data_IF_862186123188
#
_entry.id   IF_862186123188
#
_cell.length_a   1.000
_cell.length_b   1.000
_cell.length_c   1.000
_cell.angle_alpha   90.00
_cell.angle_beta   90.00
_cell.angle_gamma   90.00
#
_symmetry.space_group_name_H-M   'P 1'
#
loop_
_entity.id
_entity.type
_entity.pdbx_description
1 polymer ?
#
# COMPACT_ATOMS: atom_id res chain seq x y z
N UNK A 1 5.57 0.00 11.41
CA UNK A 1 3.58 0.48 10.85
C UNK A 1 3.86 0.72 9.64
N UNK A 2 3.06 0.01 8.45
CA UNK A 2 3.54 0.53 7.24
C UNK A 2 1.80 1.60 7.14
N UNK A 3 2.31 2.41 6.19
CA UNK A 3 1.68 3.57 5.82
C UNK A 3 -0.12 2.77 5.06
N UNK A 4 0.05 1.69 4.79
CA UNK A 4 -1.48 0.77 4.59
C UNK A 4 -2.11 0.72 5.61
N UNK A 5 -1.42 0.29 6.91
CA UNK A 5 -1.81 -0.37 7.96
C UNK A 5 -2.58 1.22 8.29
N UNK A 6 -2.09 1.76 8.87
CA UNK A 6 -2.34 3.12 9.52
C UNK A 6 -3.45 3.79 9.06
N UNK A 7 -3.56 3.70 7.12
CA UNK A 7 -4.52 4.32 6.43
C UNK A 7 -5.57 3.68 6.90
N UNK A 8 -5.57 1.86 6.48
CA UNK A 8 -6.40 1.75 6.82
C UNK A 8 -7.06 1.22 8.27
N UNK A 9 -6.41 1.36 9.45
CA UNK A 9 -7.12 1.39 10.61
C UNK A 9 -7.65 3.23 10.72
N UNK A 10 -7.35 4.30 10.37
CA UNK A 10 -8.05 5.43 10.20
C UNK A 10 -9.33 5.37 9.17
N UNK A 11 -9.39 5.07 8.01
CA UNK A 11 -10.71 4.28 7.84
C UNK A 11 -11.35 4.07 8.39
N UNK A 12 -10.72 2.57 9.02
CA UNK A 12 -12.00 1.76 9.87
C UNK A 12 -12.24 2.37 11.04
N UNK A 13 -11.64 3.27 11.37
CA UNK A 13 -12.09 3.78 13.36
C UNK A 13 -12.61 5.42 12.91
N UNK A 14 -13.11 5.67 11.32
CA UNK A 14 -13.43 7.20 10.70
C UNK A 14 -12.80 8.08 11.72
N UNK A 15 -11.51 8.21 11.96
CA UNK A 15 -10.60 8.63 13.05
C UNK A 15 -9.36 9.10 12.33
N UNK A 16 -8.64 10.15 11.75
CA UNK A 16 -7.54 10.54 11.14
C UNK A 16 -6.09 10.05 12.17
N UNK A 17 -6.47 9.61 13.39
CA UNK A 17 -5.42 9.57 14.31
C UNK A 17 -4.33 8.87 13.95
N UNK A 18 -4.70 7.56 14.06
CA UNK A 18 -3.79 6.18 13.35
C UNK A 18 -2.73 6.72 12.41
N UNK A 19 -3.50 7.51 11.52
CA UNK A 19 -2.40 7.72 10.17
C UNK A 19 -1.27 8.87 10.49
N UNK A 20 -2.26 10.35 11.01
CA UNK A 20 -1.09 11.47 11.46
C UNK A 20 -0.02 10.66 12.82
N UNK A 21 -0.24 9.81 13.21
CA UNK A 21 0.78 9.00 14.55
C UNK A 21 1.80 8.48 13.39
N UNK A 22 1.60 7.98 12.59
CA UNK A 22 2.45 7.13 11.97
C UNK A 22 2.91 8.70 11.55
N UNK A 23 2.27 9.28 10.15
CA UNK A 23 3.20 10.38 9.33
C UNK A 23 3.73 11.16 9.95
N UNK A 24 3.72 11.47 11.58
CA UNK A 24 4.28 12.57 11.92
C UNK A 24 5.76 11.78 12.49
N UNK A 25 5.28 10.40 12.84
CA UNK A 25 6.79 9.52 12.98
C UNK A 25 7.64 9.65 11.54
N UNK A 26 7.33 9.11 10.59
CA UNK A 26 7.71 9.07 9.35
C UNK A 26 8.41 10.79 9.20
N UNK A 27 7.71 11.60 9.55
CA UNK A 27 8.13 12.79 9.56
C UNK A 27 9.54 13.25 10.35
N UNK A 28 9.17 12.89 11.47
CA UNK A 28 10.13 13.55 12.22
C UNK A 28 11.78 12.52 12.04
N UNK A 29 11.59 11.27 11.73
CA UNK A 29 12.81 10.77 11.61
C UNK A 29 13.19 10.81 10.17
N UNK A 30 12.61 11.74 8.92
CA UNK A 30 13.31 12.32 7.99
C UNK A 30 14.25 13.83 8.60
N UNK A 31 13.11 14.27 9.40
CA UNK A 31 13.77 15.46 9.40
C UNK A 31 14.88 15.06 10.36
N UNK A 32 15.52 14.21 11.21
CA UNK A 32 16.45 13.88 12.11
C UNK A 32 17.40 13.69 10.96
N UNK A 33 17.64 12.62 9.95
CA UNK A 33 18.27 12.75 8.77
C UNK A 33 18.88 13.65 7.91
N UNK A 34 17.95 14.53 7.66
CA UNK A 34 18.22 15.86 7.18
C UNK A 34 18.85 17.17 8.14
N UNK A 35 18.54 16.97 9.06
CA UNK A 35 19.40 17.86 10.44
C UNK A 35 20.80 17.37 10.44
N UNK A 36 21.51 15.76 10.49
CA UNK A 36 22.54 15.28 10.59
C UNK A 36 23.56 15.88 9.63
N UNK A 37 22.23 16.19 7.86
CA UNK A 37 23.39 16.54 7.06
C UNK A 37 23.63 18.00 6.79
N UNK A 38 22.47 19.23 7.34
CA UNK A 38 22.50 20.23 7.27
C UNK A 38 22.32 21.33 8.24
N UNK A 39 23.54 21.30 8.97
CA UNK A 39 23.91 21.83 10.61
C UNK A 39 23.74 23.37 10.75
N UNK A 40 22.96 24.21 9.21
CA UNK A 40 22.87 25.08 9.02
C UNK A 40 21.43 25.56 9.29
N UNK A 41 20.29 24.72 9.29
CA UNK A 41 18.88 24.74 9.37
C UNK A 41 18.79 24.14 11.06
N UNK A 42 17.46 25.19 10.82
CA UNK A 42 16.82 24.66 12.35
C UNK A 42 15.56 23.58 12.08
N UNK A 43 15.44 22.48 12.73
CA UNK A 43 14.50 21.49 12.61
C UNK A 43 12.97 21.96 12.06
N UNK A 44 13.03 23.17 13.04
CA UNK A 44 11.36 24.23 12.81
C UNK A 44 11.48 24.33 11.03
N UNK A 45 12.49 25.38 10.87
CA UNK A 45 12.42 25.50 9.36
C UNK A 45 12.57 24.04 8.36
N UNK A 46 12.91 23.33 8.21
CA UNK A 46 12.84 22.06 7.98
C UNK A 46 11.64 21.22 7.94
N UNK A 47 10.90 21.41 8.92
CA UNK A 47 9.38 20.82 8.86
C UNK A 47 8.82 21.65 7.87
N UNK A 48 8.97 23.29 8.04
CA UNK A 48 7.87 24.12 7.33
C UNK A 48 8.40 23.96 5.77
N UNK A 49 9.31 23.82 5.44
CA UNK A 49 10.02 23.38 3.93
C UNK A 49 9.01 22.19 3.60
N UNK A 50 9.45 21.00 4.51
CA UNK A 50 8.29 19.69 4.39
C UNK A 50 7.24 19.94 3.93
N UNK A 51 6.60 20.26 4.92
CA UNK A 51 4.95 20.97 4.66
C UNK A 51 4.66 21.84 3.45
N UNK A 52 5.75 22.55 3.34
CA UNK A 52 5.36 23.31 1.85
C UNK A 52 5.47 22.75 0.90
N UNK A 53 6.28 21.65 1.00
CA UNK A 53 6.91 20.95 -0.33
C UNK A 53 5.10 20.04 -0.58
N UNK A 54 4.87 19.28 0.75
CA UNK A 54 3.43 18.29 0.46
C UNK A 54 2.68 19.40 0.00
N UNK A 55 2.03 20.30 0.57
CA UNK A 55 1.15 21.31 -0.25
C UNK A 55 1.14 21.44 -1.44
N UNK A 56 2.80 22.18 -2.15
CA UNK A 56 2.53 22.62 -3.39
C UNK A 56 2.83 21.25 -4.35
N UNK A 57 3.14 20.20 -3.70
CA UNK A 57 3.46 18.59 -4.36
C UNK A 57 4.81 19.47 -5.47
N UNK A 58 5.84 20.26 -5.48
CA UNK A 58 7.03 20.59 -5.99
C UNK A 58 8.06 20.78 -5.16
N UNK A 59 9.16 20.45 -5.84
CA UNK A 59 10.55 20.48 -5.39
C UNK A 59 10.68 21.99 -4.51
N UNK A 60 10.69 22.48 -3.38
CA UNK A 60 10.89 23.64 -2.63
C UNK A 60 12.81 23.93 -2.36
N UNK A 61 12.96 24.67 -3.31
CA UNK A 61 14.55 25.69 -2.71
C UNK A 61 14.64 26.87 -1.58
N UNK A 62 15.40 26.62 -0.63
CA UNK A 62 16.11 27.21 0.25
C UNK A 62 17.34 27.23 0.22
N UNK A 63 18.03 28.41 -0.36
CA UNK A 63 19.39 28.88 -0.17
C UNK A 63 19.89 27.35 -0.94
N UNK A 64 20.89 26.41 -0.08
CA UNK A 64 21.55 25.05 -0.97
C UNK A 64 20.79 24.14 -0.58
N UNK A 65 19.72 24.03 -0.17
CA UNK A 65 18.80 22.76 0.33
C UNK A 65 17.60 22.84 -1.19
N UNK A 66 17.34 22.12 -1.95
CA UNK A 66 16.64 21.56 -2.55
C UNK A 66 15.32 20.06 -2.14
N UNK A 67 14.26 20.50 -1.49
CA UNK A 67 13.59 19.62 -1.21
C UNK A 67 12.77 19.35 -1.76
N UNK A 68 12.37 17.95 -1.87
CA UNK A 68 10.80 17.22 -2.51
C UNK A 68 10.51 16.27 -1.11
N UNK A 69 8.48 16.56 -1.06
CA UNK A 69 8.16 15.23 -0.03
C UNK A 69 6.68 15.02 -1.07
N UNK A 70 6.49 13.85 -0.67
CA UNK A 70 5.34 13.21 -1.41
C UNK A 70 5.14 12.16 -0.56
N UNK A 71 3.63 11.04 -1.35
CA UNK A 71 3.74 9.95 -1.11
C UNK A 71 3.70 8.92 -2.17
N UNK A 72 4.70 8.31 -2.36
CA UNK A 72 4.60 7.19 -3.78
C UNK A 72 3.39 5.80 -3.21
N UNK A 73 2.31 5.76 -4.19
CA UNK A 73 1.49 4.68 -3.96
C UNK A 73 1.71 3.80 -4.79
N UNK A 74 1.89 2.71 -4.57
CA UNK A 74 2.09 0.72 -5.49
C UNK A 74 1.11 0.72 -5.54
N UNK A 75 0.70 -0.21 -6.45
CA UNK A 75 -0.46 -1.05 -6.74
C UNK A 75 0.35 -2.99 -6.08
N UNK A 76 -0.80 -3.02 -5.18
CA UNK A 76 -0.27 -4.27 -4.87
C UNK A 76 -1.45 -5.25 -5.34
N UNK A 77 -0.75 -6.67 -5.65
CA UNK A 77 -1.66 -7.68 -5.94
C UNK A 77 -1.07 -9.02 -5.03
N UNK A 78 -2.42 -10.05 -4.50
CA UNK A 78 -1.84 -11.29 -4.16
C UNK A 78 -2.23 -12.15 -5.02
N UNK A 79 -1.62 -13.36 -5.40
CA UNK A 79 -2.06 -14.61 -5.78
C UNK A 79 -2.69 -15.45 -4.61
N UNK A 80 -4.08 -15.80 -5.06
CA UNK A 80 -5.03 -16.35 -4.43
C UNK A 80 -5.17 -17.76 -4.98
N UNK A 81 -5.28 -18.75 -4.19
CA UNK A 81 -6.01 -20.15 -4.89
C UNK A 81 -6.50 -20.78 -4.62
N UNK A 82 -7.54 -20.84 -5.27
CA UNK A 82 -8.58 -21.20 -4.14
C UNK A 82 -9.18 -22.87 -5.42
N UNK A 83 -9.82 -23.47 -4.53
CA UNK A 83 -10.49 -24.84 -5.23
C UNK A 83 -12.24 -24.24 -5.94
N UNK A 84 -11.71 -24.11 -7.12
CA UNK A 84 -13.52 -23.91 -7.65
C UNK A 84 -14.37 -25.49 -7.89
N UNK A 85 -15.56 -25.15 -8.08
CA UNK A 85 -16.46 -26.37 -8.11
C UNK A 85 -16.31 -26.17 -9.93
N UNK A 86 -16.33 -27.34 -10.09
CA UNK A 86 -16.54 -27.43 -12.01
C UNK A 86 -17.10 -28.26 -12.48
N UNK A 87 -18.38 -28.24 -13.28
CA UNK A 87 -19.41 -29.28 -13.28
C UNK A 87 -18.50 -30.05 -15.10
N UNK A 88 -18.98 -31.55 -14.84
CA UNK A 88 -18.74 -32.27 -16.07
C UNK A 88 -19.10 -33.32 -16.31
N UNK A 89 -19.75 -33.85 -17.66
CA UNK A 89 -20.52 -35.21 -17.75
C UNK A 89 -20.07 -36.52 -17.76
N UNK A 90 -20.41 -37.30 -16.75
CA UNK A 90 -19.77 -38.50 -16.41
C UNK A 90 -21.01 -39.03 -16.75
N UNK A 91 -20.31 -40.87 -16.83
CA UNK A 91 -21.65 -42.04 -17.27
C UNK A 91 -21.32 -42.96 -15.66
N UNK A 92 -22.77 -42.78 -15.43
CA UNK A 92 -22.81 -43.33 -13.87
C UNK A 92 -23.86 -44.73 -14.39
N UNK A 93 -23.50 -45.90 -13.73
CA UNK A 93 -24.71 -46.96 -13.49
C UNK A 93 -25.76 -46.88 -12.51
N UNK A 94 -26.37 -46.83 -12.63
CA UNK A 94 -27.38 -46.88 -11.50
C UNK A 94 -28.31 -48.57 -10.89
N UNK A 95 -28.42 -49.18 -9.77
CA UNK A 95 -28.75 -50.11 -9.35
C UNK A 95 -29.94 -50.78 -9.81
N UNK A 96 -30.50 -50.00 -10.52
CA UNK A 96 -31.89 -50.79 -11.23
C UNK A 96 -31.83 -50.22 -12.84
N UNK A 97 -30.92 -50.03 -13.21
CA UNK A 97 -31.11 -49.33 -14.80
C UNK A 97 -29.72 -48.87 -15.46
N UNK A 98 -29.72 -48.75 -16.76
CA UNK A 98 -28.60 -48.07 -17.67
C UNK A 98 -27.81 -47.82 -17.37
N UNK A 99 -26.62 -47.15 -17.81
CA UNK A 99 -25.39 -46.30 -18.31
C UNK A 99 -26.02 -45.35 -18.91
N UNK A 100 -26.27 -43.70 -17.64
CA UNK A 100 -26.78 -42.33 -17.78
C UNK A 100 -25.88 -41.68 -18.13
N UNK A 101 -25.77 -40.88 -18.71
CA UNK A 101 -25.29 -39.50 -18.55
C UNK A 101 -25.60 -38.75 -17.50
N UNK A 102 -24.65 -38.28 -16.52
CA UNK A 102 -25.47 -37.39 -15.34
C UNK A 102 -24.42 -35.94 -14.86
N UNK A 103 -24.26 -35.13 -14.69
CA UNK A 103 -23.50 -33.99 -14.18
C UNK A 103 -22.65 -33.98 -12.81
N UNK A 104 -21.23 -34.47 -12.35
CA UNK A 104 -20.29 -34.98 -12.12
C UNK A 104 -19.72 -33.18 -11.61
N UNK A 105 -19.77 -33.11 -10.14
CA UNK A 105 -18.82 -32.21 -9.72
C UNK A 105 -17.75 -32.73 -9.49
N UNK A 106 -16.75 -31.85 -9.63
CA UNK A 106 -14.54 -31.51 -9.34
C UNK A 106 -14.56 -30.04 -8.94
N UNK A 107 -13.55 -30.66 -8.14
CA UNK A 107 -12.89 -29.30 -7.61
C UNK A 107 -11.12 -28.79 -8.58
N UNK A 108 -11.02 -28.19 -9.14
CA UNK A 108 -10.53 -27.70 -9.81
C UNK A 108 -9.61 -26.74 -9.24
N UNK A 109 -8.07 -26.75 -8.74
CA UNK A 109 -7.40 -25.89 -8.04
C UNK A 109 -7.18 -24.06 -9.71
N UNK A 110 -8.24 -23.39 -9.24
CA UNK A 110 -7.73 -22.08 -9.76
C UNK A 110 -6.72 -20.96 -9.17
N UNK A 111 -5.89 -20.12 -10.15
CA UNK A 111 -4.63 -19.53 -9.77
C UNK A 111 -5.54 -17.95 -9.78
N UNK A 112 -5.70 -16.91 -9.29
CA UNK A 112 -6.35 -15.71 -9.64
C UNK A 112 -5.83 -14.38 -8.93
N UNK A 113 -5.37 -13.49 -9.69
CA UNK A 113 -4.48 -12.30 -8.97
C UNK A 113 -5.89 -11.69 -8.84
N UNK A 114 -5.75 -11.51 -7.12
CA UNK A 114 -6.99 -10.48 -6.62
C UNK A 114 -6.22 -9.04 -6.16
N UNK A 115 -6.75 -7.84 -6.49
CA UNK A 115 -6.25 -6.53 -6.03
C UNK A 115 -6.43 -6.52 -4.14
N UNK A 116 -4.79 -5.86 -4.08
CA UNK A 116 -4.71 -5.98 -2.75
C UNK A 116 -4.55 -3.96 -2.23
N UNK A 117 -5.07 -3.78 -1.08
CA UNK A 117 -5.37 -2.44 -1.04
C UNK A 117 -3.66 -1.67 -1.04
N UNK A 118 -3.91 -0.57 -1.86
CA UNK A 118 -2.53 0.36 -2.85
C UNK A 118 -1.49 0.52 -1.55
N UNK A 119 -0.27 0.12 -1.59
CA UNK A 119 0.79 0.72 -0.78
C UNK A 119 1.42 2.05 -0.71
N UNK A 120 1.03 3.05 0.37
CA UNK A 120 1.49 4.30 0.57
C UNK A 120 2.69 4.34 1.21
N UNK A 121 4.19 5.30 0.67
CA UNK A 121 5.21 5.45 0.86
C UNK A 121 5.34 6.90 1.30
N UNK A 122 5.73 7.42 2.79
CA UNK A 122 6.05 8.82 2.57
C UNK A 122 7.14 8.75 2.37
N UNK A 123 7.88 9.56 1.64
CA UNK A 123 8.94 10.29 1.05
C UNK A 123 9.61 11.67 1.54
N UNK A 124 10.94 11.73 1.37
CA UNK A 124 11.50 13.10 1.42
C UNK A 124 12.82 12.93 0.45
N UNK A 125 12.86 14.15 -0.49
CA UNK A 125 14.07 13.81 -1.53
C UNK A 125 14.47 14.95 -1.21
N UNK A 126 16.22 15.05 -0.74
CA UNK A 126 16.77 16.24 -0.90
C UNK A 126 17.95 16.40 -1.99
N UNK A 127 18.37 17.61 -1.91
CA UNK A 127 19.87 17.85 -2.37
C UNK A 127 20.40 18.98 -2.09
N UNK A 128 21.57 18.76 -1.41
CA UNK A 128 22.50 20.22 -0.86
C UNK A 128 23.72 20.10 -1.88
N UNK A 129 23.59 21.87 -1.95
CA UNK A 129 24.79 22.29 -2.95
C UNK A 129 25.37 22.58 -2.03
#
# INVERSE_FOLDING_TARGET
>A
MEGTTAIAASVASENPGPFMKWFDYKLEHNLHKLALNSTQLTTSRLKNIVLQSLKSKRIVQNNQLQLQAGFATYKRWKRVVYHEPRTYKCKKHFPWGGWTWVVCTTMKKVEKTMPLPNWHQFYVRYRLR
#
